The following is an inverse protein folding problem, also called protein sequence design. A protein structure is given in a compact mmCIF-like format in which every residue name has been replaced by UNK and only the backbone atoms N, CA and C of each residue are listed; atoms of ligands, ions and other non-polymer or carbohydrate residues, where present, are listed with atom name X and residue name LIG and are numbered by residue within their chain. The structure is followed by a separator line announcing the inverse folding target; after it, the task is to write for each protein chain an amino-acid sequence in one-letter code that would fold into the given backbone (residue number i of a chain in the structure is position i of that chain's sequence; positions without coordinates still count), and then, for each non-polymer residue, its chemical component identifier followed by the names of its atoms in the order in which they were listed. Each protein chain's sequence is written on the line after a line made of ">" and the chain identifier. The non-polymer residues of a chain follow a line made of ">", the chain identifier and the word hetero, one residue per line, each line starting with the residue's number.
data_IF_350912885125
#
_entry.id   IF_350912885125
#
_cell.length_a   1.000
_cell.length_b   1.000
_cell.length_c   1.000
_cell.angle_alpha   90.00
_cell.angle_beta   90.00
_cell.angle_gamma   90.00
#
_symmetry.space_group_name_H-M   'P 1'
#
loop_
_entity.id
_entity.type
_entity.pdbx_description
1 polymer ?
#
# COMPACT_ATOMS: atom_id res chain seq x y z
N UNK A 1 -4.51 -14.37 14.09
CA UNK A 1 -3.87 -14.40 13.09
C UNK A 1 -4.70 -15.36 11.91
N UNK A 2 -4.37 -14.82 11.10
CA UNK A 2 -5.36 -15.33 9.92
C UNK A 2 -4.15 -14.99 8.77
N UNK A 3 -3.66 -16.02 8.37
CA UNK A 3 -2.71 -16.68 7.78
C UNK A 3 -3.46 -16.36 6.05
N UNK A 4 -4.90 -16.60 6.08
CA UNK A 4 -5.78 -15.89 4.81
C UNK A 4 -6.16 -14.37 4.74
N UNK A 5 -5.32 -13.93 5.63
CA UNK A 5 -5.44 -12.17 5.16
C UNK A 5 -4.51 -11.31 4.15
N UNK A 6 -5.24 -10.61 3.45
CA UNK A 6 -4.32 -9.81 2.70
C UNK A 6 -3.49 -9.00 3.70
N UNK A 7 -2.31 -8.14 3.15
CA UNK A 7 -1.89 -6.94 3.86
C UNK A 7 -1.35 -5.88 3.06
N UNK A 8 -1.48 -5.47 3.40
CA UNK A 8 -0.96 -3.62 2.73
C UNK A 8 -0.44 -2.72 3.81
N UNK A 9 0.43 -1.46 3.63
CA UNK A 9 1.18 -1.12 4.14
C UNK A 9 0.40 0.34 3.60
N UNK A 10 0.37 1.35 4.39
CA UNK A 10 -0.90 3.03 3.70
C UNK A 10 -0.15 3.55 4.70
N UNK A 11 -0.35 5.14 4.29
CA UNK A 11 -0.82 6.33 5.00
C UNK A 11 -2.38 6.10 5.57
N UNK A 12 -2.39 6.31 6.99
CA UNK A 12 -3.61 6.33 8.01
C UNK A 12 -4.69 7.34 7.71
N UNK A 13 -3.76 8.09 6.58
CA UNK A 13 -4.94 9.49 6.37
C UNK A 13 -4.85 9.94 4.79
N UNK A 14 -6.39 10.24 3.76
CA UNK A 14 -6.15 10.11 3.08
C UNK A 14 -6.09 11.32 2.22
N UNK A 15 -5.25 11.28 1.23
CA UNK A 15 -4.65 12.54 0.24
C UNK A 15 -6.52 13.16 -0.20
N UNK A 16 -5.92 14.54 -0.80
CA UNK A 16 -6.62 15.29 -1.39
C UNK A 16 -8.26 14.32 -2.36
N UNK A 17 -7.24 13.29 -3.19
CA UNK A 17 -8.23 12.54 -3.75
C UNK A 17 -8.84 11.75 -2.72
N UNK A 18 -8.90 11.19 -1.84
CA UNK A 18 -9.38 10.46 -0.94
C UNK A 18 -8.35 9.25 -0.93
N UNK A 19 -7.55 8.83 -1.56
CA UNK A 19 -6.34 7.87 -1.45
C UNK A 19 -5.55 8.01 -0.53
N UNK A 20 -5.67 6.83 -0.08
CA UNK A 20 -4.48 6.41 1.15
C UNK A 20 -3.20 5.82 0.51
N UNK A 21 -2.23 6.44 0.11
CA UNK A 21 -1.02 6.42 -0.37
C UNK A 21 -0.47 5.32 0.76
N UNK A 22 0.51 4.01 -0.52
CA UNK A 22 0.90 3.18 -0.49
C UNK A 22 2.11 3.39 -0.13
N UNK A 23 3.12 2.71 1.32
CA UNK A 23 4.18 2.65 1.97
C UNK A 23 5.54 2.82 0.45
N UNK A 24 5.49 2.20 -0.94
CA UNK A 24 5.95 2.74 -1.63
C UNK A 24 6.14 4.16 -2.43
N UNK A 25 5.13 4.58 -2.44
CA UNK A 25 4.72 6.13 -2.83
C UNK A 25 5.01 6.87 -1.93
N UNK A 26 4.60 6.87 -0.52
CA UNK A 26 5.19 7.52 0.47
C UNK A 26 6.85 7.90 0.84
N UNK A 27 7.22 6.65 0.50
CA UNK A 27 9.28 6.49 0.57
C UNK A 27 9.37 6.95 -0.84
N UNK A 28 8.80 6.95 -2.06
CA UNK A 28 9.56 8.08 -3.34
C UNK A 28 8.73 9.01 -3.46
N UNK A 29 7.95 9.45 -2.62
CA UNK A 29 7.52 10.91 -2.50
C UNK A 29 8.83 11.82 -1.85
N UNK A 30 9.86 11.40 -0.86
CA UNK A 30 10.22 11.77 0.38
C UNK A 30 11.78 11.90 -0.91
N UNK A 31 11.91 10.79 -1.51
CA UNK A 31 13.14 10.92 -2.57
C UNK A 31 12.86 11.35 -3.79
N UNK A 32 11.97 11.68 -4.46
CA UNK A 32 11.40 13.11 -5.08
C UNK A 32 11.53 14.16 -4.87
N UNK A 33 11.94 14.53 -3.70
CA UNK A 33 11.30 15.62 -2.76
C UNK A 33 12.48 15.84 -2.24
N UNK A 34 13.80 15.34 -2.40
CA UNK A 34 15.43 15.55 -1.60
C UNK A 34 15.21 15.44 -0.49
N UNK A 35 14.23 14.55 0.12
CA UNK A 35 14.33 14.52 1.96
C UNK A 35 15.81 13.63 2.30
N UNK A 36 15.75 12.95 1.82
CA UNK A 36 16.55 11.44 2.30
C UNK A 36 17.81 11.65 2.41
N UNK A 37 19.01 10.97 3.20
CA UNK A 37 19.70 10.93 3.27
C UNK A 37 20.40 10.36 1.77
N UNK A 38 21.80 10.38 2.31
CA UNK A 38 22.48 9.61 0.69
C UNK A 38 22.21 7.46 1.31
N UNK A 39 22.46 7.29 1.97
CA UNK A 39 22.15 6.07 3.15
C UNK A 39 20.17 5.43 2.18
N UNK A 40 19.74 6.54 2.92
CA UNK A 40 18.27 6.55 2.75
C UNK A 40 18.04 5.74 1.15
N UNK A 41 18.42 7.09 0.24
CA UNK A 41 18.06 7.33 -0.80
C UNK A 41 18.59 6.07 -1.56
N UNK A 42 19.96 5.87 -1.29
CA UNK A 42 20.15 4.51 -1.88
C UNK A 42 20.04 2.95 -1.57
N UNK A 43 19.27 2.82 0.20
CA UNK A 43 18.37 1.86 -0.14
C UNK A 43 17.34 1.95 -1.09
N UNK A 44 16.30 3.12 -0.92
CA UNK A 44 15.31 3.13 -1.71
C UNK A 44 15.22 2.59 -3.31
N UNK A 45 16.81 3.27 -4.09
CA UNK A 45 16.82 2.76 -5.36
C UNK A 45 17.00 1.10 -5.15
N UNK A 46 18.08 0.67 -4.29
CA UNK A 46 18.46 -0.56 -4.59
C UNK A 46 16.94 -1.65 -4.01
N UNK A 47 16.40 -1.31 -2.93
CA UNK A 47 14.76 -2.18 -2.72
C UNK A 47 13.78 -2.01 -4.01
N UNK A 48 13.63 -0.56 -4.45
CA UNK A 48 12.87 -0.23 -5.51
C UNK A 48 13.16 -1.57 -6.80
N UNK A 49 14.51 -1.62 -6.66
CA UNK A 49 15.08 -2.28 -8.22
C UNK A 49 14.92 -3.84 -7.98
N UNK A 50 14.76 -4.02 -6.68
CA UNK A 50 14.43 -5.41 -6.50
C UNK A 50 13.18 -5.66 -6.47
N UNK A 51 12.33 -5.42 -6.05
CA UNK A 51 10.91 -5.16 -5.84
C UNK A 51 10.35 -4.99 -7.30
N UNK A 52 11.39 -4.24 -8.35
CA UNK A 52 10.40 -4.20 -9.86
C UNK A 52 10.77 -5.54 -10.53
N UNK A 53 11.76 -5.97 -10.18
CA UNK A 53 12.53 -7.25 -10.73
C UNK A 53 11.63 -8.86 -9.89
N UNK A 54 10.96 -8.43 -9.21
CA UNK A 54 10.16 -9.65 -8.25
C UNK A 54 8.66 -9.92 -8.32
N UNK A 55 8.27 -8.39 -8.30
CA UNK A 55 6.72 -7.88 -8.05
C UNK A 55 6.59 -7.37 -9.29
N UNK A 56 5.39 -7.57 -9.78
CA UNK A 56 4.97 -7.19 -10.99
C UNK A 56 4.09 -5.79 -10.39
N UNK A 57 4.46 -4.99 -11.34
CA UNK A 57 3.22 -3.62 -11.27
C UNK A 57 2.37 -3.64 -12.38
N UNK A 58 1.13 -4.10 -11.82
CA UNK A 58 -0.03 -3.89 -12.28
C UNK A 58 -0.27 -2.92 -13.55
N UNK A 59 -0.14 -1.88 -13.49
CA UNK A 59 0.13 -1.02 -14.41
C UNK A 59 0.96 -1.03 -15.69
N UNK A 60 1.68 -1.83 -15.58
CA UNK A 60 2.36 -2.25 -16.98
C UNK A 60 2.07 -3.74 -17.16
N UNK A 61 0.84 -4.49 -16.91
CA UNK A 61 -0.10 -5.63 -17.29
C UNK A 61 -1.12 -4.46 -18.07
N UNK A 62 -2.07 -4.04 -17.29
CA UNK A 62 -3.36 -3.37 -17.28
C UNK A 62 -3.28 -2.08 -17.21
N UNK A 63 -2.47 -0.67 -17.75
CA UNK A 63 -2.94 0.48 -17.45
C UNK A 63 -4.12 0.77 -16.67
N UNK A 64 -4.89 0.66 -17.16
CA UNK A 64 -6.70 0.95 -17.18
C UNK A 64 -6.95 0.50 -15.42
N UNK A 65 -5.92 -0.27 -15.17
CA UNK A 65 -6.37 -0.92 -13.86
C UNK A 65 -6.44 0.49 -12.84
N UNK A 66 -5.39 1.33 -12.95
CA UNK A 66 -5.23 2.30 -12.66
C UNK A 66 -5.94 3.85 -12.25
N UNK A 67 -5.94 3.74 -14.15
CA UNK A 67 -6.47 5.26 -14.70
C UNK A 67 -7.96 5.21 -14.49
N UNK A 68 -8.71 4.43 -14.46
CA UNK A 68 -10.13 3.83 -14.38
C UNK A 68 -10.19 3.95 -12.85
N UNK A 69 -9.56 3.90 -12.54
CA UNK A 69 -10.20 3.26 -10.60
C UNK A 69 -9.29 4.39 -9.86
N UNK A 70 -9.52 5.65 -9.65
CA UNK A 70 -8.72 6.52 -8.58
C UNK A 70 -8.66 5.30 -7.34
N UNK A 71 -9.48 4.88 -6.84
CA UNK A 71 -9.21 4.39 -5.22
C UNK A 71 -8.41 2.99 -5.44
N UNK A 72 -7.60 2.33 -6.47
CA UNK A 72 -7.47 1.08 -6.35
C UNK A 72 -5.90 0.67 -6.17
N UNK A 73 -6.19 -0.07 -4.79
CA UNK A 73 -5.19 -0.11 -4.31
C UNK A 73 -4.22 -1.87 -4.18
N UNK A 74 -3.29 -1.59 -3.72
CA UNK A 74 -2.73 -3.31 -4.40
C UNK A 74 -2.28 -3.53 -2.59
N UNK A 75 -3.15 -5.19 -2.56
CA UNK A 75 -2.75 -6.22 -1.17
C UNK A 75 -1.96 -6.61 -1.41
N UNK A 76 -0.99 -7.15 -0.69
CA UNK A 76 -0.15 -8.79 -0.77
C UNK A 76 -1.08 -9.18 -0.57
N UNK A 77 -0.39 -10.84 -0.77
CA UNK A 77 -1.41 -12.07 -0.49
C UNK A 77 -0.63 -12.73 0.86
N UNK A 78 -1.52 -13.60 1.19
CA UNK A 78 -0.69 -14.10 2.57
C UNK A 78 0.56 -14.81 2.20
N UNK A 79 1.02 -15.52 0.78
CA UNK A 79 1.35 -16.47 0.57
C UNK A 79 2.65 -15.19 0.13
N UNK A 80 2.49 -14.22 0.05
CA UNK A 80 3.45 -13.49 -0.27
C UNK A 80 4.64 -12.87 0.85
N UNK A 81 4.97 -13.98 1.95
CA UNK A 81 5.69 -13.46 3.00
C UNK A 81 6.97 -12.91 2.65
N UNK A 82 7.29 -13.71 1.98
CA UNK A 82 8.98 -13.08 1.34
C UNK A 82 9.27 -11.54 0.93
N UNK A 83 8.03 -11.34 0.52
CA UNK A 83 7.91 -9.62 -0.64
C UNK A 83 7.75 -8.92 0.54
N UNK A 84 7.47 -9.15 1.82
CA UNK A 84 7.14 -8.00 2.85
C UNK A 84 8.77 -8.33 4.20
N UNK A 85 9.32 -8.84 3.62
CA UNK A 85 11.16 -8.60 4.25
C UNK A 85 11.40 -7.54 4.48
N UNK A 86 11.74 -6.71 3.11
CA UNK A 86 12.29 -5.25 3.01
C UNK A 86 11.61 -3.96 3.45
N UNK A 87 10.16 -4.54 3.60
CA UNK A 87 9.16 -3.37 4.07
C UNK A 87 9.89 -2.75 5.48
N UNK A 88 10.70 -3.41 6.62
CA UNK A 88 10.83 -2.94 7.23
C UNK A 88 11.85 -1.95 7.80
N UNK A 89 12.74 -1.83 6.18
CA UNK A 89 13.31 -1.14 6.09
C UNK A 89 12.86 0.42 5.35
N UNK A 90 11.63 0.31 4.48
CA UNK A 90 10.67 1.12 4.26
C UNK A 90 10.10 2.21 5.30
N UNK A 91 10.05 1.29 6.55
CA UNK A 91 9.00 1.65 7.31
C UNK A 91 10.51 2.51 8.16
N UNK A 92 11.16 2.16 8.08
CA UNK A 92 12.47 2.85 9.34
C UNK A 92 12.60 4.33 8.68
N UNK A 93 12.51 4.49 7.13
CA UNK A 93 12.67 5.81 6.50
C UNK A 93 11.47 6.40 6.97
N UNK A 94 10.44 5.88 7.08
CA UNK A 94 9.09 7.17 7.15
C UNK A 94 9.29 7.74 8.76
N UNK A 95 9.56 6.21 9.70
CA UNK A 95 9.41 7.14 10.72
C UNK A 95 10.64 7.90 11.13
N UNK A 96 11.66 7.79 10.41
CA UNK A 96 12.86 8.78 10.85
C UNK A 96 12.26 10.41 10.14
N UNK A 97 11.38 10.56 8.95
CA UNK A 97 11.14 11.78 8.43
C UNK A 97 9.24 12.39 9.20
N UNK A 98 9.08 11.37 10.17
CA UNK A 98 7.78 11.36 10.55
C UNK A 98 6.74 11.65 9.82
N UNK A 99 6.81 10.60 8.85
CA UNK A 99 5.67 9.91 7.92
C UNK A 99 4.99 8.99 8.47
N UNK A 100 3.79 8.78 8.33
CA UNK A 100 2.76 7.99 9.46
C UNK A 100 2.59 6.61 8.76
N UNK A 101 2.72 5.76 8.84
CA UNK A 101 2.30 4.72 7.82
C UNK A 101 2.09 3.33 8.71
N UNK A 102 0.76 2.70 8.24
CA UNK A 102 0.80 1.87 9.07
C UNK A 102 -0.09 0.82 7.90
N UNK A 103 0.17 -0.93 9.05
CA UNK A 103 -0.01 -1.95 8.61
C UNK A 103 -1.33 -2.39 8.53
N UNK A 104 -2.07 -2.34 7.54
CA UNK A 104 -3.32 -3.24 7.53
C UNK A 104 -3.75 -4.24 7.09
N UNK A 105 -4.48 -5.13 7.81
CA UNK A 105 -5.11 -6.80 6.92
C UNK A 105 -6.80 -6.86 6.85
N UNK A 106 -6.60 -7.25 5.92
CA UNK A 106 -8.02 -7.73 5.85
C UNK A 106 -8.66 -9.01 5.08
N UNK A 107 -9.28 -9.43 5.37
CA UNK A 107 -9.88 -11.18 4.59
C UNK A 107 -10.27 -10.85 3.05
N UNK A 108 -10.97 -9.30 3.28
CA UNK A 108 -11.42 -9.58 1.62
C UNK A 108 -11.87 -7.86 1.47
N UNK A 109 -10.50 -7.42 0.97
CA UNK A 109 -9.97 -5.65 0.99
C UNK A 109 -10.82 -5.20 -0.49
N UNK A 110 -11.82 -5.30 -1.12
CA UNK A 110 -12.35 -5.41 -1.71
C UNK A 110 -12.29 -5.42 -3.10
N UNK A 111 -13.42 -4.90 -4.35
CA UNK A 111 -13.57 -5.49 -5.10
C UNK A 111 -12.59 -6.23 -5.89
N UNK A 112 -12.22 -6.63 -6.32
CA UNK A 112 -10.66 -7.54 -7.24
C UNK A 112 -10.39 -7.17 -8.97
N UNK A 113 -9.71 -6.37 -9.27
CA UNK A 113 -9.71 -5.63 -10.31
C UNK A 113 -8.38 -6.39 -11.39
N UNK A 114 -7.22 -6.42 -10.54
CA UNK A 114 -6.28 -7.09 -11.34
C UNK A 114 -5.79 -8.77 -10.07
N UNK A 115 -5.18 -9.67 -10.60
CA UNK A 115 -5.21 -10.72 -9.71
C UNK A 115 -3.32 -11.55 -9.91
N UNK A 116 -2.47 -11.17 -9.48
CA UNK A 116 -1.58 -12.13 -9.62
C UNK A 116 -0.95 -13.22 -8.52
N UNK A 117 0.20 -13.93 -8.68
CA UNK A 117 0.74 -14.85 -7.63
C UNK A 117 1.18 -14.09 -6.00
N UNK A 118 1.07 -12.86 -6.30
CA UNK A 118 1.99 -12.06 -5.23
C UNK A 118 0.70 -11.20 -4.59
N UNK A 119 -0.35 -10.76 -5.88
CA UNK A 119 -1.14 -9.42 -5.03
C UNK A 119 -2.38 -9.65 -5.77
N UNK A 120 -3.35 -8.68 -5.25
CA UNK A 120 -4.29 -8.06 -5.44
C UNK A 120 -4.56 -6.47 -5.50
N UNK A 121 -5.25 -6.29 -6.83
CA UNK A 121 -5.42 -4.93 -6.80
C UNK A 121 -6.66 -5.02 -6.68
N UNK A 122 -7.98 -3.55 -5.62
CA UNK A 122 -8.94 -3.88 -5.11
C UNK A 122 -9.52 -2.37 -5.29
N UNK A 123 -10.73 -2.63 -5.27
CA UNK A 123 -11.45 -0.95 -5.05
C UNK A 123 -12.45 -1.18 -3.92
N UNK A 124 -12.36 0.02 -3.15
CA UNK A 124 -13.66 -0.65 -1.95
C UNK A 124 -14.85 -0.99 -2.49
N UNK A 125 -15.65 -1.99 -1.37
CA UNK A 125 -17.28 -1.76 -2.08
C UNK A 125 -17.61 -0.90 -2.08
N UNK A 126 -18.56 -0.41 -3.04
CA UNK A 126 -19.81 0.18 -2.89
C UNK A 126 -20.86 -0.31 -2.13
N UNK A 127 -21.22 1.30 -1.46
CA UNK A 127 -22.01 1.13 -0.47
C UNK A 127 -22.92 2.50 -0.66
N UNK A 128 -24.24 2.17 -0.41
CA UNK A 128 -25.40 3.40 -0.83
C UNK A 128 -25.76 4.45 0.34
N UNK A 129 -25.25 3.68 1.49
CA UNK A 129 -25.15 4.11 2.51
C UNK A 129 -23.50 5.20 3.03
N UNK A 130 -23.98 6.20 2.80
CA UNK A 130 -22.27 7.26 2.85
C UNK A 130 -21.69 6.88 4.21
N UNK A 131 -22.47 6.91 5.57
CA UNK A 131 -21.68 6.29 6.77
C UNK A 131 -20.75 5.27 6.26
N UNK A 132 -21.52 3.97 5.64
CA UNK A 132 -20.69 2.70 5.70
C UNK A 132 -19.88 3.56 4.86
N UNK A 133 -19.57 3.68 3.44
CA UNK A 133 -18.59 4.19 3.19
C UNK A 133 -17.84 5.07 3.74
N UNK A 134 -17.85 5.86 4.24
CA UNK A 134 -17.17 6.25 5.16
C UNK A 134 -16.12 5.60 6.09
N UNK A 135 -16.62 4.67 6.80
CA UNK A 135 -15.68 4.10 7.37
C UNK A 135 -15.23 2.57 6.83
N UNK A 136 -15.33 2.60 5.08
CA UNK A 136 -14.83 1.10 4.92
C UNK A 136 -13.01 1.69 5.41
N UNK A 137 -12.70 1.37 6.00
CA UNK A 137 -11.36 1.50 6.55
C UNK A 137 -10.70 -0.27 7.04
N UNK A 138 -9.35 -0.61 6.79
CA UNK A 138 -9.50 -2.04 7.32
C UNK A 138 -9.72 -1.93 9.24
N UNK A 139 -9.93 -2.84 9.94
CA UNK A 139 -9.86 -2.26 11.16
C UNK A 139 -9.10 -2.09 11.95
N UNK A 140 -7.71 -2.37 11.57
CA UNK A 140 -6.57 -1.46 12.17
C UNK A 140 -6.10 0.30 12.55
N UNK A 141 -6.63 0.42 11.70
CA UNK A 141 -6.99 1.56 11.67
C UNK A 141 -7.80 2.17 12.73
N UNK A 142 -9.09 2.04 12.76
CA UNK A 142 -9.86 2.25 13.52
C UNK A 142 -9.36 2.33 15.07
N UNK A 143 -8.62 0.97 14.97
CA UNK A 143 -8.44 0.74 16.63
C UNK A 143 -7.31 1.44 16.68
N UNK A 144 -6.25 1.77 15.91
CA UNK A 144 -4.91 2.96 16.05
C UNK A 144 -5.29 4.56 16.22
N UNK A 145 -6.41 4.81 16.00
CA UNK A 145 -6.65 6.18 16.06
C UNK A 145 -7.38 6.44 17.23
N UNK A 146 -7.61 5.72 17.95
CA UNK A 146 -8.29 5.47 19.22
C UNK A 146 -8.01 5.54 20.55
#
# INVERSE_FOLDING_TARGET
>A
MDASSYVRYQSPVPDRRGRRIGIFGLVNMLGHRGYLSAGEEEFRRTTNAWYDATYTNPSTVDPAVYDDNPLAAAWFKPSAAHLLEPIDGYLKILAAHNVPCERYTSAAPGRVLYEDQHQVVVVPHESKDPITAMLWLPPKVRSTRG
#
